data_IF_178068680595
#
_entry.id   IF_178068680595
#
_cell.length_a   1.000
_cell.length_b   1.000
_cell.length_c   1.000
_cell.angle_alpha   90.00
_cell.angle_beta   90.00
_cell.angle_gamma   90.00
#
_symmetry.space_group_name_H-M   'P 1'
#
loop_
_entity.id
_entity.type
_entity.pdbx_description
1 polymer ?
#
# COMPACT_ATOMS: atom_id res chain seq x y z
N UNK A 1 -41.23 16.39 -21.60
CA UNK A 1 -40.53 16.04 -22.38
C UNK A 1 -40.12 14.00 -22.41
N UNK A 2 -40.13 13.74 -21.20
CA UNK A 2 -40.21 12.32 -20.24
C UNK A 2 -41.15 11.31 -20.92
N UNK A 3 -42.26 11.88 -21.49
CA UNK A 3 -43.12 10.73 -22.92
C UNK A 3 -42.55 10.40 -24.39
N UNK A 4 -42.20 11.47 -24.79
CA UNK A 4 -41.44 11.04 -25.88
C UNK A 4 -40.51 10.61 -25.71
N UNK A 5 -39.26 10.49 -24.88
CA UNK A 5 -38.37 9.51 -24.60
C UNK A 5 -39.05 8.46 -24.15
N UNK A 6 -39.55 7.61 -23.77
CA UNK A 6 -40.10 6.49 -23.59
C UNK A 6 -40.65 6.04 -23.97
N UNK A 7 -41.54 6.82 -25.29
CA UNK A 7 -41.83 5.90 -26.23
C UNK A 7 -40.92 5.75 -27.45
N UNK A 8 -39.48 6.64 -27.82
CA UNK A 8 -38.48 6.66 -28.53
C UNK A 8 -37.78 4.91 -28.16
N UNK A 9 -37.69 4.69 -26.59
CA UNK A 9 -37.10 3.58 -26.16
C UNK A 9 -38.07 2.31 -26.29
N UNK A 10 -39.66 2.23 -25.78
CA UNK A 10 -40.32 0.95 -26.77
C UNK A 10 -40.20 0.92 -27.94
N UNK A 11 -40.15 1.74 -28.76
CA UNK A 11 -40.02 1.92 -30.72
C UNK A 11 -39.05 0.95 -30.88
N UNK A 12 -37.98 1.18 -30.31
CA UNK A 12 -36.58 0.66 -30.48
C UNK A 12 -36.87 -0.74 -29.58
N UNK A 13 -37.27 -0.99 -28.59
CA UNK A 13 -37.31 -2.68 -28.08
C UNK A 13 -38.47 -3.12 -29.13
N UNK A 14 -39.20 -2.72 -29.86
CA UNK A 14 -40.15 -3.49 -30.69
C UNK A 14 -39.42 -3.55 -31.99
N UNK A 15 -38.85 -2.51 -32.34
CA UNK A 15 -37.71 -3.16 -34.15
C UNK A 15 -36.98 -4.10 -33.50
N UNK A 16 -35.91 -4.22 -32.33
CA UNK A 16 -34.87 -5.02 -32.10
C UNK A 16 -35.31 -6.46 -31.97
N UNK A 17 -37.15 -6.67 -31.55
CA UNK A 17 -37.53 -7.68 -31.60
C UNK A 17 -37.90 -8.44 -32.76
N UNK A 18 -38.48 -7.59 -33.52
CA UNK A 18 -38.91 -7.77 -35.04
C UNK A 18 -37.28 -8.40 -35.82
N UNK A 19 -36.18 -7.86 -35.58
CA UNK A 19 -35.27 -7.81 -36.16
C UNK A 19 -34.44 -9.15 -35.96
N UNK A 20 -35.28 -10.13 -34.89
CA UNK A 20 -34.87 -11.30 -34.26
C UNK A 20 -35.81 -12.17 -34.94
N UNK A 21 -36.76 -11.88 -35.32
CA UNK A 21 -37.94 -12.78 -36.02
C UNK A 21 -37.24 -13.48 -37.48
N UNK A 22 -36.40 -12.99 -37.69
CA UNK A 22 -36.05 -13.94 -39.14
C UNK A 22 -37.17 -13.46 -39.99
N UNK A 23 -36.85 -13.47 -41.44
CA UNK A 23 -36.83 -12.70 -42.66
C UNK A 23 -38.33 -13.15 -42.84
N UNK A 24 -39.88 -12.61 -42.96
CA UNK A 24 -40.90 -13.04 -43.05
C UNK A 24 -40.76 -13.13 -44.32
N UNK A 25 -41.80 -14.55 -44.46
CA UNK A 25 -42.53 -15.01 -45.94
C UNK A 25 -43.84 -14.43 -46.21
N UNK A 26 -44.74 -13.55 -47.13
CA UNK A 26 -46.19 -13.95 -47.27
C UNK A 26 -45.90 -14.89 -47.84
N UNK A 27 -47.38 -15.47 -47.55
CA UNK A 27 -48.56 -16.19 -48.67
C UNK A 27 -48.80 -15.97 -49.94
N UNK A 28 -48.08 -15.58 -50.46
CA UNK A 28 -48.32 -15.47 -51.97
C UNK A 28 -47.10 -14.98 -53.21
N UNK A 29 -46.25 -15.79 -52.50
CA UNK A 29 -45.30 -15.66 -53.24
C UNK A 29 -44.70 -16.96 -54.25
N UNK A 30 -45.32 -16.92 -55.03
CA UNK A 30 -44.68 -18.47 -56.04
C UNK A 30 -43.31 -18.15 -56.45
N UNK A 31 -42.07 -18.26 -56.82
CA UNK A 31 -41.09 -19.15 -57.99
C UNK A 31 -40.09 -19.96 -57.30
N UNK A 32 -40.36 -20.93 -57.79
CA UNK A 32 -39.04 -22.02 -58.79
C UNK A 32 -37.74 -21.31 -58.42
N UNK A 33 -36.72 -21.91 -57.66
CA UNK A 33 -36.17 -23.36 -58.61
C UNK A 33 -34.90 -23.48 -57.63
N UNK A 34 -34.89 -24.80 -57.47
CA UNK A 34 -33.46 -25.87 -57.51
C UNK A 34 -33.80 -27.08 -57.17
N UNK A 35 -33.42 -27.99 -58.62
CA UNK A 35 -33.16 -29.09 -58.53
C UNK A 35 -32.01 -29.90 -57.84
N UNK A 36 -32.54 -31.09 -56.82
CA UNK A 36 -31.66 -31.87 -56.62
C UNK A 36 -31.71 -32.98 -56.71
N UNK A 37 -31.65 -34.17 -57.55
CA UNK A 37 -32.07 -35.07 -57.73
C UNK A 37 -31.96 -36.42 -56.43
N UNK A 38 -32.98 -36.95 -56.35
CA UNK A 38 -33.17 -38.12 -55.31
C UNK A 38 -34.11 -39.09 -55.96
N UNK A 39 -33.64 -40.73 -56.66
CA UNK A 39 -33.94 -41.28 -56.75
C UNK A 39 -34.26 -42.45 -55.48
N UNK A 40 -35.82 -43.16 -56.22
CA UNK A 40 -36.20 -43.48 -55.08
C UNK A 40 -35.95 -45.10 -54.82
N UNK A 41 -34.78 -45.62 -53.44
CA UNK A 41 -34.79 -46.65 -53.43
C UNK A 41 -35.74 -47.44 -52.20
N UNK A 42 -36.61 -48.85 -52.37
CA UNK A 42 -37.55 -49.24 -51.46
C UNK A 42 -36.96 -49.25 -49.95
N UNK A 43 -38.11 -49.34 -48.94
CA UNK A 43 -37.23 -49.16 -47.57
C UNK A 43 -36.88 -50.79 -47.26
N UNK A 44 -35.91 -50.87 -46.83
CA UNK A 44 -35.23 -52.32 -46.24
C UNK A 44 -35.72 -52.27 -44.48
N UNK A 45 -36.42 -53.74 -44.44
CA UNK A 45 -37.10 -53.88 -43.12
C UNK A 45 -35.81 -54.09 -42.40
N UNK A 46 -36.17 -53.57 -41.18
CA UNK A 46 -34.98 -53.23 -40.15
C UNK A 46 -34.87 -54.60 -39.43
N UNK A 47 -33.57 -55.53 -39.28
CA UNK A 47 -33.59 -56.87 -38.83
C UNK A 47 -33.63 -56.57 -37.08
N UNK A 48 -34.33 -57.42 -36.65
CA UNK A 48 -34.40 -57.04 -35.02
C UNK A 48 -32.96 -57.42 -34.58
N UNK A 49 -32.75 -56.48 -33.12
CA UNK A 49 -30.99 -56.84 -32.63
C UNK A 49 -31.15 -58.26 -32.25
N UNK A 50 -30.00 -58.80 -32.51
CA UNK A 50 -29.57 -59.71 -31.88
C UNK A 50 -29.52 -60.10 -30.46
N UNK A 51 -29.79 -61.46 -29.39
CA UNK A 51 -30.00 -61.62 -28.11
C UNK A 51 -28.99 -60.38 -27.40
N UNK A 52 -27.58 -60.82 -28.32
CA UNK A 52 -26.72 -60.15 -27.87
C UNK A 52 -26.54 -58.65 -27.45
N UNK A 53 -27.04 -58.03 -28.66
CA UNK A 53 -27.09 -56.72 -29.09
C UNK A 53 -28.31 -55.96 -27.69
N UNK A 54 -29.46 -56.83 -27.56
CA UNK A 54 -30.40 -56.72 -26.85
C UNK A 54 -29.54 -56.17 -25.57
N UNK A 55 -28.75 -57.40 -25.00
CA UNK A 55 -28.11 -58.09 -23.58
C UNK A 55 -27.48 -56.61 -23.62
N UNK A 56 -26.60 -55.81 -24.24
CA UNK A 56 -24.95 -54.96 -24.51
C UNK A 56 -26.41 -53.47 -24.78
N UNK A 57 -27.15 -53.48 -25.11
CA UNK A 57 -28.29 -52.16 -24.34
C UNK A 57 -28.81 -52.00 -23.53
N UNK A 58 -29.09 -52.91 -23.12
CA UNK A 58 -29.71 -53.40 -21.86
C UNK A 58 -28.85 -52.81 -20.70
N UNK A 59 -27.78 -53.47 -20.78
CA UNK A 59 -26.58 -52.93 -19.82
C UNK A 59 -26.05 -51.37 -20.22
N UNK A 60 -26.02 -51.26 -21.38
CA UNK A 60 -25.80 -49.34 -21.33
C UNK A 60 -27.00 -48.87 -21.02
N UNK A 61 -28.61 -49.27 -21.32
CA UNK A 61 -29.31 -47.93 -19.91
C UNK A 61 -29.16 -48.28 -18.48
N UNK A 62 -28.78 -49.41 -18.01
CA UNK A 62 -28.89 -49.50 -16.59
C UNK A 62 -27.19 -48.76 -16.23
N UNK A 63 -26.28 -48.74 -17.11
CA UNK A 63 -25.21 -47.95 -16.71
C UNK A 63 -25.71 -46.20 -17.01
N UNK A 64 -26.29 -45.64 -17.72
CA UNK A 64 -27.15 -44.97 -17.76
C UNK A 64 -28.21 -43.98 -16.80
N UNK A 65 -28.83 -45.31 -16.35
CA UNK A 65 -29.99 -44.87 -15.16
C UNK A 65 -28.89 -44.77 -13.98
N UNK A 66 -27.81 -45.69 -13.39
CA UNK A 66 -27.21 -45.50 -12.55
C UNK A 66 -26.26 -44.28 -12.81
N UNK A 67 -26.21 -43.28 -13.32
CA UNK A 67 -25.39 -42.04 -14.03
C UNK A 67 -26.53 -40.99 -13.43
N UNK A 68 -27.42 -41.29 -13.70
CA UNK A 68 -28.99 -40.49 -13.37
C UNK A 68 -28.80 -40.07 -11.89
N UNK A 69 -28.95 -41.11 -10.96
CA UNK A 69 -28.91 -41.10 -9.46
C UNK A 69 -27.59 -40.05 -8.56
N UNK A 70 -26.76 -40.24 -9.57
CA UNK A 70 -25.66 -39.37 -9.17
C UNK A 70 -24.99 -38.25 -9.74
N UNK A 71 -25.74 -37.34 -10.29
CA UNK A 71 -25.87 -36.03 -10.79
C UNK A 71 -26.69 -35.33 -10.83
N UNK A 72 -26.85 -34.11 -9.37
CA UNK A 72 -27.96 -33.07 -9.55
C UNK A 72 -28.09 -32.28 -10.81
N UNK A 73 -29.20 -32.61 -11.88
CA UNK A 73 -29.48 -31.94 -12.90
C UNK A 73 -29.08 -30.21 -13.15
N UNK A 74 -27.86 -29.95 -13.60
CA UNK A 74 -27.66 -28.73 -12.86
C UNK A 74 -28.55 -27.83 -14.29
N UNK A 75 -29.16 -27.57 -13.79
CA UNK A 75 -30.17 -27.07 -13.59
C UNK A 75 -30.26 -25.28 -12.74
N UNK A 76 -28.83 -24.96 -12.67
CA UNK A 76 -28.64 -23.36 -12.07
C UNK A 76 -29.20 -22.87 -13.15
N UNK A 77 -30.55 -21.91 -12.95
CA UNK A 77 -31.15 -20.83 -13.45
C UNK A 77 -30.44 -19.78 -13.11
N UNK A 78 -30.28 -18.85 -14.15
CA UNK A 78 -28.63 -17.50 -14.22
C UNK A 78 -29.51 -16.76 -12.65
N UNK A 79 -30.77 -17.11 -12.41
CA UNK A 79 -31.33 -16.80 -11.05
C UNK A 79 -30.78 -17.47 -9.76
N UNK A 80 -30.43 -18.85 -9.41
CA UNK A 80 -29.93 -19.26 -8.60
C UNK A 80 -28.17 -18.77 -8.44
N UNK A 81 -27.61 -18.44 -9.65
CA UNK A 81 -26.35 -17.99 -9.32
C UNK A 81 -26.19 -16.21 -8.98
N UNK A 82 -27.35 -16.04 -9.42
CA UNK A 82 -27.26 -14.57 -8.82
C UNK A 82 -27.65 -14.24 -7.45
N UNK A 83 -28.45 -15.30 -7.35
CA UNK A 83 -28.70 -15.13 -5.82
C UNK A 83 -27.47 -15.61 -4.93
N UNK A 84 -26.82 -16.58 -4.93
CA UNK A 84 -26.05 -17.17 -4.53
C UNK A 84 -24.48 -15.83 -4.97
N UNK A 85 -24.13 -15.36 -5.53
CA UNK A 85 -23.54 -14.42 -5.77
C UNK A 85 -23.91 -13.41 -4.66
N UNK A 86 -25.50 -12.88 -4.80
CA UNK A 86 -25.76 -11.53 -4.07
C UNK A 86 -25.61 -12.15 -2.29
N UNK A 87 -25.56 -13.33 -2.01
CA UNK A 87 -25.33 -13.43 -0.90
C UNK A 87 -23.96 -13.64 -0.36
N UNK A 88 -23.04 -14.23 -1.39
CA UNK A 88 -21.60 -14.33 -1.18
C UNK A 88 -21.18 -12.62 -0.67
N UNK A 89 -22.00 -11.89 -1.51
CA UNK A 89 -21.77 -10.66 -1.80
C UNK A 89 -21.64 -9.68 -0.14
N UNK A 90 -22.77 -10.03 0.32
CA UNK A 90 -23.78 -9.68 1.29
C UNK A 90 -22.73 -10.19 2.69
N UNK A 91 -22.60 -11.63 2.28
CA UNK A 91 -21.85 -12.13 3.70
C UNK A 91 -20.40 -11.58 4.23
N UNK A 92 -19.98 -11.23 2.65
CA UNK A 92 -18.39 -10.57 2.20
C UNK A 92 -18.50 -9.18 2.84
N UNK A 93 -19.23 -8.34 2.55
CA UNK A 93 -19.69 -6.82 3.16
C UNK A 93 -19.69 -6.67 4.33
N UNK A 94 -20.81 -8.12 5.03
CA UNK A 94 -20.98 -7.67 7.10
C UNK A 94 -19.51 -8.24 7.44
N UNK A 95 -18.50 -9.10 6.11
CA UNK A 95 -17.59 -9.88 7.15
C UNK A 95 -16.47 -8.53 6.90
N UNK A 96 -16.43 -7.71 5.81
CA UNK A 96 -15.61 -6.47 6.09
C UNK A 96 -15.92 -5.23 6.94
N UNK A 97 -17.02 -5.43 6.94
CA UNK A 97 -17.32 -4.31 8.28
C UNK A 97 -17.23 -4.53 9.56
N UNK A 98 -17.08 -5.94 9.78
CA UNK A 98 -16.71 -6.67 10.99
C UNK A 98 -15.04 -6.66 10.95
N UNK A 99 -14.52 -6.87 9.94
CA UNK A 99 -13.05 -6.16 9.75
C UNK A 99 -12.43 -4.83 9.97
N UNK A 100 -13.54 -3.89 9.93
CA UNK A 100 -13.00 -2.10 9.81
C UNK A 100 -13.12 -2.14 11.01
N UNK A 101 -14.10 -2.69 11.85
CA UNK A 101 -14.26 -2.52 13.19
C UNK A 101 -13.20 -3.47 14.32
N UNK A 102 -12.63 -4.35 13.88
CA UNK A 102 -11.44 -5.27 14.83
C UNK A 102 -9.75 -4.32 14.32
N UNK A 103 -9.47 -3.85 13.39
CA UNK A 103 -8.90 -3.24 12.56
C UNK A 103 -8.30 -1.88 13.69
N UNK A 104 -9.30 -1.46 14.42
CA UNK A 104 -9.23 -0.33 15.85
C UNK A 104 -8.55 -0.60 17.17
N UNK A 105 -8.44 -2.16 16.96
CA UNK A 105 -8.35 -2.80 18.46
C UNK A 105 -7.38 -3.80 18.80
N UNK A 106 -6.50 -4.08 18.11
CA UNK A 106 -5.84 -5.58 18.00
C UNK A 106 -4.30 -5.66 17.77
N UNK A 107 -3.57 -5.61 18.44
CA UNK A 107 -1.90 -5.66 18.22
C UNK A 107 -1.67 -7.06 17.61
N UNK A 108 -1.39 -7.63 16.01
CA UNK A 108 -1.34 -8.57 15.67
C UNK A 108 0.05 -8.89 15.73
N UNK A 109 0.08 -9.77 17.20
CA UNK A 109 1.07 -11.08 16.94
C UNK A 109 1.13 -12.26 15.66
N UNK A 110 1.18 -11.69 14.74
CA UNK A 110 1.38 -13.36 13.84
C UNK A 110 3.10 -12.67 13.82
N UNK A 111 3.43 -14.29 14.48
CA UNK A 111 5.07 -14.49 13.82
C UNK A 111 5.11 -14.86 12.14
N UNK A 112 4.92 -13.52 11.70
CA UNK A 112 5.77 -13.58 10.32
C UNK A 112 7.19 -14.39 10.31
N UNK A 113 7.29 -15.82 9.90
CA UNK A 113 7.97 -16.04 9.02
C UNK A 113 8.08 -15.23 8.12
N UNK A 114 9.09 -14.00 7.64
CA UNK A 114 9.19 -13.10 6.25
C UNK A 114 10.48 -13.67 5.71
N UNK A 115 10.06 -14.30 4.84
CA UNK A 115 11.54 -14.74 4.32
C UNK A 115 12.02 -13.48 3.75
N UNK A 116 13.10 -13.17 4.07
CA UNK A 116 14.00 -12.56 3.76
C UNK A 116 14.25 -11.36 1.99
N UNK A 117 14.19 -13.10 1.18
CA UNK A 117 14.05 -13.14 -0.36
C UNK A 117 12.89 -12.29 -0.98
N UNK A 118 11.68 -11.79 0.28
CA UNK A 118 10.77 -11.11 -0.54
C UNK A 118 10.91 -9.82 -0.26
N UNK A 119 12.07 -9.04 0.64
CA UNK A 119 12.39 -7.78 0.15
C UNK A 119 13.35 -7.42 -0.33
N UNK A 120 12.96 -5.95 -1.32
CA UNK A 120 14.07 -5.31 -2.49
C UNK A 120 14.80 -4.72 -1.75
N UNK A 121 15.09 -4.75 -0.69
CA UNK A 121 16.40 -3.98 0.38
C UNK A 121 16.68 -5.01 1.40
N UNK A 122 17.83 -5.15 1.74
CA UNK A 122 18.84 -5.83 2.93
C UNK A 122 18.33 -4.52 4.00
N UNK A 123 18.46 -3.64 3.91
CA UNK A 123 17.91 -2.33 4.98
C UNK A 123 18.03 -1.16 4.28
N UNK A 124 17.16 -0.32 5.46
CA UNK A 124 16.60 0.86 4.69
C UNK A 124 17.49 1.78 6.52
N UNK A 125 18.08 2.96 5.38
CA UNK A 125 18.97 3.70 6.25
C UNK A 125 18.30 4.81 6.16
N UNK A 126 18.26 5.95 7.18
CA UNK A 126 17.99 7.61 6.92
C UNK A 126 19.13 8.51 7.68
N UNK A 127 18.69 9.66 6.90
CA UNK A 127 19.50 10.70 7.61
C UNK A 127 19.07 11.82 7.91
N UNK A 128 19.05 12.65 9.47
CA UNK A 128 18.78 13.91 9.75
C UNK A 128 19.82 15.17 9.66
N UNK A 129 19.63 16.15 8.76
CA UNK A 129 20.43 17.00 8.41
C UNK A 129 20.82 17.76 9.33
N UNK A 130 19.98 17.94 10.52
CA UNK A 130 19.87 18.70 11.74
C UNK A 130 21.10 18.24 12.42
N UNK A 131 21.12 17.26 12.85
CA UNK A 131 21.59 16.16 13.94
C UNK A 131 23.13 15.70 13.63
N UNK A 132 23.07 14.80 12.33
CA UNK A 132 24.64 14.71 12.08
C UNK A 132 24.65 14.08 10.69
N UNK A 133 25.44 14.04 10.06
CA UNK A 133 25.73 13.11 8.67
C UNK A 133 25.47 11.81 8.96
N UNK A 134 25.34 11.25 9.53
CA UNK A 134 25.30 9.76 9.79
C UNK A 134 24.35 9.36 9.20
N UNK A 135 24.64 7.92 8.71
CA UNK A 135 23.43 6.92 8.00
C UNK A 135 23.13 6.03 9.33
N UNK A 136 21.86 5.53 9.61
CA UNK A 136 21.53 4.96 10.37
C UNK A 136 20.05 4.44 10.16
N UNK A 137 19.50 3.33 11.17
CA UNK A 137 18.54 3.10 11.14
C UNK A 137 17.64 3.45 11.56
N UNK A 138 16.31 3.72 10.94
CA UNK A 138 15.08 4.43 12.04
C UNK A 138 15.05 4.50 13.15
N UNK A 139 15.31 3.13 13.86
CA UNK A 139 15.38 3.00 15.43
C UNK A 139 16.61 3.30 16.39
N UNK A 140 17.46 3.67 15.44
CA UNK A 140 18.73 4.49 16.00
C UNK A 140 18.85 5.41 16.24
N UNK A 141 17.98 6.45 14.93
CA UNK A 141 17.79 7.75 14.54
C UNK A 141 16.80 8.27 16.14
N UNK A 142 15.76 7.05 16.35
CA UNK A 142 14.79 7.33 17.02
C UNK A 142 15.81 7.63 18.28
N UNK A 143 16.49 6.96 19.07
CA UNK A 143 17.83 6.24 20.34
C UNK A 143 18.04 8.15 20.18
N UNK A 144 18.86 8.72 19.26
CA UNK A 144 19.99 9.30 19.17
C UNK A 144 19.57 10.60 19.20
N UNK A 145 17.73 11.13 18.94
CA UNK A 145 17.13 12.18 18.70
C UNK A 145 16.56 12.04 19.70
N UNK A 146 16.57 11.30 20.54
CA UNK A 146 15.79 10.99 22.08
C UNK A 146 16.78 11.65 23.02
N UNK A 147 17.91 11.12 23.13
CA UNK A 147 19.29 11.49 23.51
C UNK A 147 19.76 13.00 23.48
N UNK A 148 19.94 13.27 22.52
CA UNK A 148 20.09 14.63 21.80
C UNK A 148 19.32 15.13 22.60
N UNK A 149 17.95 15.09 22.42
CA UNK A 149 17.32 16.39 23.10
C UNK A 149 16.85 16.21 24.54
N UNK A 150 17.21 14.98 25.48
CA UNK A 150 17.44 15.02 26.72
C UNK A 150 18.63 15.52 27.29
N UNK A 151 19.79 15.57 25.97
CA UNK A 151 21.10 16.64 26.63
C UNK A 151 20.96 18.20 26.71
N UNK A 152 19.83 18.19 25.53
CA UNK A 152 19.69 19.49 25.34
C UNK A 152 18.70 20.41 26.37
N UNK A 153 17.85 19.46 27.01
CA UNK A 153 16.80 19.86 27.92
C UNK A 153 17.41 20.21 29.64
N UNK A 154 18.84 19.84 29.26
CA UNK A 154 19.57 20.27 31.09
C UNK A 154 20.24 22.04 30.51
N UNK A 155 19.54 22.25 29.58
CA UNK A 155 20.55 23.29 28.71
C UNK A 155 19.38 25.01 29.32
N UNK A 156 19.86 25.97 28.76
CA UNK A 156 19.00 27.55 29.07
C UNK A 156 17.20 27.35 28.46
N UNK A 157 17.00 26.70 27.36
CA UNK A 157 15.70 26.28 26.94
C UNK A 157 14.58 24.89 26.74
N UNK A 158 14.89 24.89 28.18
CA UNK A 158 14.55 23.77 28.33
C UNK A 158 13.03 23.20 27.90
N UNK A 159 12.05 24.15 28.43
CA UNK A 159 11.22 24.69 27.41
C UNK A 159 10.18 24.56 25.95
N UNK A 160 11.71 24.56 25.52
CA UNK A 160 11.18 25.06 24.01
C UNK A 160 11.99 23.33 23.48
N UNK A 161 12.97 22.67 24.40
CA UNK A 161 13.39 21.30 23.96
C UNK A 161 12.33 20.29 24.27
N UNK A 162 11.88 20.49 25.59
CA UNK A 162 10.81 19.60 25.84
C UNK A 162 9.40 19.77 24.94
N UNK A 163 9.21 20.88 24.02
CA UNK A 163 8.10 20.57 23.11
C UNK A 163 8.43 19.80 22.11
N UNK A 164 9.97 20.17 21.49
CA UNK A 164 10.06 18.92 20.78
C UNK A 164 10.42 17.88 21.04
N UNK A 165 10.64 17.43 22.22
CA UNK A 165 10.40 15.57 22.72
C UNK A 165 8.89 15.37 22.45
N UNK A 166 7.82 16.36 22.81
CA UNK A 166 6.68 15.97 22.63
C UNK A 166 6.25 15.25 21.12
N UNK A 167 6.62 16.63 20.68
CA UNK A 167 6.33 16.17 19.00
C UNK A 167 7.48 14.86 18.11
N UNK A 168 8.54 14.86 19.02
CA UNK A 168 9.30 13.93 18.31
C UNK A 168 9.60 12.89 18.64
N UNK A 169 9.32 12.41 19.63
CA UNK A 169 9.36 11.27 20.68
C UNK A 169 8.38 10.39 20.49
N UNK A 170 7.46 10.91 20.47
CA UNK A 170 6.13 10.26 20.68
C UNK A 170 5.60 9.46 18.99
N UNK A 171 4.88 8.80 19.70
CA UNK A 171 3.78 8.15 18.51
C UNK A 171 2.02 8.48 18.56
N UNK A 172 1.74 8.90 17.28
CA UNK A 172 0.45 8.57 17.12
C UNK A 172 0.03 9.64 16.88
N UNK A 173 -0.03 10.91 15.99
CA UNK A 173 -0.76 12.08 15.58
C UNK A 173 -2.05 12.68 16.13
N UNK A 174 -2.48 11.94 16.72
CA UNK A 174 -4.13 12.21 17.25
C UNK A 174 -3.51 12.35 18.85
N UNK A 175 -3.12 11.29 19.19
CA UNK A 175 -2.89 11.48 20.50
C UNK A 175 -1.68 12.54 21.48
N UNK A 176 -0.74 13.22 20.34
CA UNK A 176 -0.03 13.97 20.18
C UNK A 176 -0.60 15.28 20.35
N UNK A 177 -1.16 15.93 19.53
CA UNK A 177 -2.31 17.02 19.44
C UNK A 177 -3.48 17.04 20.31
N UNK A 178 -4.14 15.76 20.82
CA UNK A 178 -5.06 15.86 22.28
C UNK A 178 -4.17 16.55 23.32
N UNK A 179 -2.73 15.96 23.38
CA UNK A 179 -2.22 16.03 24.60
C UNK A 179 -1.57 17.31 24.50
N UNK A 180 -0.98 18.49 23.24
CA UNK A 180 -0.61 19.79 22.89
C UNK A 180 -2.56 20.51 22.97
N UNK A 181 -3.20 20.29 23.12
CA UNK A 181 -4.79 20.96 23.44
C UNK A 181 -4.72 21.16 24.33
N UNK A 182 -4.81 19.68 25.41
CA UNK A 182 -4.95 20.06 26.72
C UNK A 182 -4.06 20.95 27.33
N UNK A 183 -2.23 20.68 26.85
CA UNK A 183 -1.39 21.11 27.80
C UNK A 183 -1.60 23.01 27.72
N UNK A 184 -1.89 22.88 26.18
CA UNK A 184 -2.48 24.50 25.86
C UNK A 184 -3.50 25.28 26.68
N UNK A 185 -4.84 24.24 26.99
CA UNK A 185 -5.53 24.89 27.76
C UNK A 185 -4.83 25.42 28.80
N UNK A 186 -4.38 24.53 29.89
CA UNK A 186 -3.60 24.71 31.06
C UNK A 186 -3.12 25.97 30.82
N UNK A 187 -2.00 26.42 29.93
CA UNK A 187 -1.62 27.52 29.89
C UNK A 187 -2.45 29.05 29.35
N UNK A 188 -3.35 28.02 28.83
CA UNK A 188 -4.31 29.59 28.45
C UNK A 188 -4.97 29.89 29.81
N UNK A 189 -5.67 29.36 30.88
CA UNK A 189 -6.21 29.73 31.89
C UNK A 189 -5.71 30.32 32.48
N UNK A 190 -4.17 30.44 33.09
CA UNK A 190 -3.20 30.55 33.17
C UNK A 190 -3.05 32.10 33.16
N UNK A 191 -2.87 32.23 31.88
CA UNK A 191 -2.56 33.27 30.76
C UNK A 191 -3.75 34.45 31.03
N UNK A 192 -4.54 34.26 30.95
CA UNK A 192 -5.57 34.77 30.38
C UNK A 192 -6.54 35.46 32.30
N UNK A 193 -6.00 34.51 33.36
CA UNK A 193 -7.00 34.99 34.58
C UNK A 193 -5.66 34.40 35.55
N UNK A 194 -4.25 35.31 35.76
CA UNK A 194 -3.43 35.24 35.84
C UNK A 194 -3.38 35.14 37.61
N UNK A 195 -4.70 35.96 38.36
CA UNK A 195 -4.91 36.72 39.66
C UNK A 195 -5.62 34.99 40.42
N UNK A 196 -5.98 34.19 39.57
CA UNK A 196 -6.81 32.83 39.98
C UNK A 196 -5.95 31.74 40.44
N UNK A 197 -5.75 31.50 41.21
CA UNK A 197 -5.29 30.28 42.18
C UNK A 197 -5.50 29.13 42.00
N UNK A 198 -6.61 29.11 41.50
CA UNK A 198 -7.37 27.42 41.13
C UNK A 198 -6.52 27.48 39.91
N UNK A 199 -6.60 27.80 38.83
CA UNK A 199 -5.76 27.65 37.59
C UNK A 199 -4.45 26.69 37.70
N UNK A 200 -3.64 27.38 38.78
CA UNK A 200 -2.16 27.15 38.80
C UNK A 200 -2.31 26.02 39.81
N UNK A 201 -3.42 25.21 39.73
CA UNK A 201 -2.97 23.81 40.27
C UNK A 201 -3.77 23.05 39.55
N UNK A 202 -2.99 21.56 38.67
CA UNK A 202 -3.38 20.46 38.00
C UNK A 202 -3.45 19.66 39.15
N UNK A 203 -4.74 18.70 39.05
CA UNK A 203 -4.41 17.50 40.04
C UNK A 203 -3.78 16.37 38.74
N UNK A 204 -3.14 15.53 39.23
CA UNK A 204 -2.25 14.43 38.77
C UNK A 204 -3.18 12.99 38.43
N UNK A 205 -4.05 12.73 39.25
CA UNK A 205 -5.15 12.02 39.36
C UNK A 205 -6.38 12.23 38.24
N UNK A 206 -6.69 13.16 37.97
CA UNK A 206 -7.42 13.32 36.56
C UNK A 206 -7.56 12.37 35.77
N UNK A 207 -8.79 12.27 35.35
CA UNK A 207 -8.58 11.38 34.64
C UNK A 207 -7.95 11.79 32.76
N UNK A 208 -8.54 12.79 32.52
CA UNK A 208 -7.78 13.86 31.36
C UNK A 208 -6.33 14.02 31.15
N UNK A 209 -5.60 14.29 32.97
CA UNK A 209 -4.01 14.29 32.69
C UNK A 209 -3.91 12.81 32.65
N UNK A 210 -4.04 12.08 33.25
CA UNK A 210 -3.79 10.44 33.17
C UNK A 210 -3.80 9.93 31.83
N UNK A 211 -5.01 10.29 30.64
CA UNK A 211 -5.28 9.63 29.86
C UNK A 211 -4.39 10.41 28.54
N UNK A 212 -4.35 11.60 28.75
CA UNK A 212 -4.02 12.44 27.79
C UNK A 212 -2.31 12.87 27.61
N UNK A 213 -2.31 13.32 29.19
CA UNK A 213 -0.75 13.83 28.92
C UNK A 213 0.32 13.48 30.12
N UNK A 214 -0.18 12.63 30.90
CA UNK A 214 0.96 11.80 31.08
C UNK A 214 1.50 10.68 30.74
N UNK A 215 1.02 9.72 29.57
CA UNK A 215 1.00 8.56 28.41
C UNK A 215 2.30 9.57 28.12
N UNK A 216 2.72 10.84 27.51
CA UNK A 216 3.12 11.46 26.57
C UNK A 216 4.95 12.04 27.17
N UNK A 217 5.79 11.77 26.33
CA UNK A 217 7.02 11.35 27.21
C UNK A 217 7.54 12.76 26.59
N UNK A 218 8.18 13.91 27.86
CA UNK A 218 8.01 15.13 27.90
C UNK A 218 7.37 16.18 28.03
N UNK A 219 6.17 16.06 28.55
CA UNK A 219 5.27 16.91 29.18
C UNK A 219 5.40 16.82 30.57
N UNK A 220 5.50 16.21 31.12
CA UNK A 220 5.98 16.50 32.87
C UNK A 220 7.31 17.35 32.86
N UNK A 221 8.24 17.22 31.74
CA UNK A 221 9.30 18.07 31.59
C UNK A 221 9.06 19.77 31.16
N UNK A 222 8.53 20.10 30.26
CA UNK A 222 7.27 21.09 29.70
C UNK A 222 6.80 21.61 30.34
N UNK A 223 5.93 21.11 31.42
CA UNK A 223 5.32 21.77 33.10
C UNK A 223 6.18 22.23 33.74
N UNK A 224 7.29 21.47 33.63
CA UNK A 224 8.46 21.94 35.00
C UNK A 224 9.08 23.12 34.27
N UNK A 225 9.33 23.26 32.78
CA UNK A 225 10.25 24.38 32.47
C UNK A 225 8.98 25.71 32.21
N UNK A 226 7.75 25.37 32.20
CA UNK A 226 6.30 25.81 32.27
C UNK A 226 6.32 27.03 33.68
N UNK A 227 7.06 26.60 34.94
CA UNK A 227 7.02 26.68 36.53
C UNK A 227 6.53 25.93 36.79
N UNK A 228 5.62 24.97 36.78
CA UNK A 228 4.87 23.84 37.33
C UNK A 228 5.85 23.28 38.61
N UNK A 229 5.71 22.90 39.68
CA UNK A 229 5.97 21.87 40.79
C UNK A 229 5.41 20.86 40.74
N UNK A 230 6.23 19.76 41.37
CA UNK A 230 5.17 18.63 41.78
C UNK A 230 4.53 18.60 43.40
N UNK A 231 3.92 19.15 44.38
CA UNK A 231 3.44 19.05 45.53
C UNK A 231 2.23 17.96 46.05
N UNK A 232 2.44 17.59 47.06
CA UNK A 232 1.87 16.59 47.68
C UNK A 232 0.49 17.68 48.01
N UNK A 233 -0.45 17.45 47.94
CA UNK A 233 -1.60 18.41 48.43
C UNK A 233 -2.64 17.34 49.15
N UNK A 234 -3.46 17.92 50.42
CA UNK A 234 -4.87 16.99 50.82
C UNK A 234 -5.82 17.60 49.70
N UNK A 235 -6.42 16.46 49.32
CA UNK A 235 -7.81 16.70 48.50
C UNK A 235 -8.56 15.49 48.95
N UNK A 236 -9.42 16.04 49.60
CA UNK A 236 -11.08 15.12 50.16
C UNK A 236 -10.51 14.03 51.20
N UNK A 237 -9.23 14.88 52.08
CA UNK A 237 -8.61 13.90 53.54
C UNK A 237 -7.89 12.63 52.98
N UNK A 238 -7.14 12.36 51.23
CA UNK A 238 -6.09 11.27 51.07
C UNK A 238 -4.85 12.62 50.46
N UNK A 239 -4.15 12.40 50.66
CA UNK A 239 -2.95 12.85 49.86
C UNK A 239 -2.61 12.68 48.48
N UNK A 240 -2.96 13.67 47.65
CA UNK A 240 -2.41 13.41 46.43
C UNK A 240 -1.48 14.51 45.68
N UNK A 241 -1.37 13.56 44.50
CA UNK A 241 0.27 14.58 43.58
C UNK A 241 -0.48 15.38 42.94
N UNK A 242 -0.18 16.88 43.14
CA UNK A 242 -0.51 17.73 42.17
C UNK A 242 0.70 18.67 41.50
N UNK A 243 0.76 19.29 40.46
CA UNK A 243 1.66 20.19 39.74
C UNK A 243 1.06 21.47 40.38
N UNK A 244 1.52 22.17 40.83
CA UNK A 244 1.67 23.76 41.11
C UNK A 244 2.04 25.00 40.35
N UNK A 245 1.77 25.85 39.77
CA UNK A 245 2.47 26.74 38.87
C UNK A 245 2.78 27.82 40.40
N UNK A 246 3.88 28.57 39.73
CA UNK A 246 3.78 29.67 40.98
C UNK A 246 4.60 30.91 39.60
N UNK A 247 4.14 31.66 40.61
CA UNK A 247 4.38 32.97 39.37
C UNK A 247 5.92 33.29 39.61
N UNK A 248 6.82 33.27 40.67
CA UNK A 248 8.21 33.09 40.84
C UNK A 248 9.11 32.07 40.12
N UNK A 249 8.50 31.15 39.47
CA UNK A 249 9.55 30.59 38.62
C UNK A 249 9.26 30.56 37.21
N UNK A 250 8.15 30.96 36.51
CA UNK A 250 7.78 31.44 35.10
C UNK A 250 7.18 32.95 35.26
N UNK A 251 7.39 33.37 34.09
CA UNK A 251 6.70 34.84 33.69
C UNK A 251 5.62 34.42 32.93
N UNK A 252 4.11 35.26 32.67
CA UNK A 252 3.31 34.95 31.93
C UNK A 252 3.67 35.22 30.55
N UNK A 253 4.43 36.19 30.26
CA UNK A 253 5.71 36.19 29.02
C UNK A 253 6.16 35.12 28.38
N UNK A 254 6.84 34.20 28.82
CA UNK A 254 7.14 32.78 29.03
C UNK A 254 6.71 32.06 28.72
N UNK A 255 4.90 31.83 29.42
CA UNK A 255 4.69 31.01 29.20
C UNK A 255 3.68 30.91 27.53
N UNK A 256 3.24 32.30 27.49
CA UNK A 256 2.76 32.71 26.08
C UNK A 256 4.04 32.34 24.65
N UNK A 257 4.96 32.37 25.08
CA UNK A 257 6.30 32.12 24.02
C UNK A 257 6.33 30.30 24.01
N UNK A 258 6.08 29.66 25.37
CA UNK A 258 6.24 28.21 25.62
C UNK A 258 4.83 27.74 24.67
N UNK A 259 3.57 28.14 25.05
CA UNK A 259 2.16 27.89 24.11
C UNK A 259 2.32 27.91 22.79
N UNK A 260 3.28 29.06 22.16
CA UNK A 260 2.75 29.49 21.05
C UNK A 260 4.26 28.22 20.09
N UNK A 261 4.85 27.98 21.05
CA UNK A 261 5.88 27.49 20.17
C UNK A 261 5.40 25.56 20.68
N UNK A 262 4.78 25.16 21.36
CA UNK A 262 4.40 23.88 21.76
C UNK A 262 3.05 23.46 20.49
N UNK A 263 2.30 24.78 19.95
CA UNK A 263 1.56 24.83 18.77
C UNK A 263 1.96 24.45 17.68
N UNK A 264 3.32 25.33 17.38
CA UNK A 264 3.67 25.74 16.16
C UNK A 264 4.79 24.29 15.58
N UNK A 265 5.31 23.68 17.30
CA UNK A 265 6.70 22.39 17.08
C UNK A 265 6.11 21.41 16.03
N UNK A 266 7.31 21.60 14.79
CA UNK A 266 7.34 20.56 14.21
C UNK A 266 8.10 19.36 14.80
N UNK A 267 7.58 17.60 14.63
CA UNK A 267 8.77 17.19 14.94
C UNK A 267 10.11 17.00 13.98
N UNK A 268 11.24 16.48 14.97
CA UNK A 268 13.00 16.45 13.81
C UNK A 268 12.22 15.76 12.54
N UNK A 269 12.52 16.17 11.19
CA UNK A 269 12.28 15.09 10.11
C UNK A 269 13.66 14.60 10.09
N UNK A 270 12.85 12.69 9.82
CA UNK A 270 14.03 11.95 9.28
C UNK A 270 13.40 11.69 7.69
N UNK A 271 15.11 12.06 7.22
CA UNK A 271 15.23 11.67 6.03
C UNK A 271 15.10 10.33 5.14
N UNK A 272 14.76 9.84 4.31
CA UNK A 272 15.10 8.44 3.55
C UNK A 272 16.57 8.47 2.67
N UNK A 273 17.43 8.16 3.67
CA UNK A 273 18.44 7.76 3.00
C UNK A 273 18.85 7.01 1.74
N UNK A 274 18.64 7.56 0.37
CA UNK A 274 18.88 7.01 -1.47
C UNK A 274 20.07 5.83 -1.16
N UNK A 275 20.43 5.65 -0.11
CA UNK A 275 21.97 4.62 -0.59
C UNK A 275 22.45 4.42 -1.92
N UNK A 276 22.79 5.50 -2.45
CA UNK A 276 23.31 5.52 -3.36
C UNK A 276 24.28 5.03 -3.74
N UNK A 277 24.37 3.62 -4.47
CA UNK A 277 25.50 2.86 -4.99
C UNK A 277 25.39 2.54 -6.17
N UNK A 278 26.89 2.35 -6.57
CA UNK A 278 27.00 2.13 -8.38
C UNK A 278 27.75 0.89 -8.72
N UNK A 279 27.17 0.43 -9.08
CA UNK A 279 27.42 -0.89 -9.72
C UNK A 279 27.74 -0.95 -11.14
N UNK A 280 28.63 -2.18 -11.34
CA UNK A 280 29.15 -2.62 -12.27
C UNK A 280 27.98 -3.69 -13.09
N UNK A 281 27.76 -3.53 -14.45
CA UNK A 281 27.41 -4.81 -14.98
C UNK A 281 27.95 -5.89 -14.61
N UNK A 282 29.08 -6.11 -13.94
CA UNK A 282 29.66 -7.62 -13.51
C UNK A 282 29.45 -7.89 -12.04
N UNK A 283 29.35 -6.54 -11.43
CA UNK A 283 28.78 -6.91 -9.92
C UNK A 283 27.05 -7.04 -9.57
N UNK A 284 26.55 -6.30 -10.55
CA UNK A 284 25.19 -6.40 -10.68
C UNK A 284 24.62 -7.64 -10.73
N UNK A 285 25.29 -8.85 -11.25
CA UNK A 285 25.37 -9.87 -11.85
C UNK A 285 25.88 -10.69 -11.25
N UNK A 286 25.56 -10.96 -9.82
CA UNK A 286 26.32 -11.83 -8.88
C UNK A 286 24.95 -13.02 -9.10
N UNK A 287 25.84 -13.71 -10.23
CA UNK A 287 25.25 -14.81 -10.97
C UNK A 287 25.86 -16.41 -9.64
N UNK A 288 24.50 -16.68 -8.52
CA UNK A 288 24.66 -17.21 -7.30
C UNK A 288 25.16 -18.67 -8.26
N UNK A 289 25.93 -18.89 -8.52
CA UNK A 289 25.94 -20.69 -9.06
C UNK A 289 25.88 -21.53 -8.11
N UNK A 290 24.02 -21.92 -8.33
CA UNK A 290 23.22 -22.53 -7.30
C UNK A 290 23.61 -23.93 -6.98
N UNK A 291 24.11 -24.88 -6.15
CA UNK A 291 24.13 -26.00 -6.10
C UNK A 291 23.39 -27.42 -6.88
N UNK A 292 23.73 -28.11 -7.66
CA UNK A 292 22.72 -29.27 -8.59
C UNK A 292 21.56 -29.47 -7.74
N UNK A 293 21.68 -29.94 -6.44
CA UNK A 293 20.63 -30.15 -5.80
C UNK A 293 19.64 -28.78 -5.57
N UNK A 294 19.88 -27.90 -5.65
CA UNK A 294 18.40 -26.72 -6.20
C UNK A 294 17.62 -26.99 -6.87
N UNK A 295 18.18 -27.77 -8.24
CA UNK A 295 17.40 -28.00 -9.13
C UNK A 295 16.72 -29.42 -9.23
N UNK A 296 16.93 -30.34 -7.89
CA UNK A 296 15.94 -31.56 -7.79
C UNK A 296 14.66 -31.15 -6.36
N UNK A 297 13.88 -31.31 -7.73
CA UNK A 297 12.59 -31.13 -6.80
C UNK A 297 12.28 -32.07 -5.01
N UNK A 298 11.90 -31.12 -4.50
CA UNK A 298 12.06 -31.81 -2.88
C UNK A 298 10.36 -32.63 -3.20
N UNK A 299 9.97 -33.69 -2.25
CA UNK A 299 8.82 -34.05 -2.30
C UNK A 299 7.63 -33.65 -1.47
N UNK A 300 8.36 -32.44 -0.96
CA UNK A 300 7.55 -31.28 0.22
C UNK A 300 6.95 -29.90 -1.16
N UNK A 301 8.04 -29.90 -1.85
CA UNK A 301 7.73 -28.72 -3.32
C UNK A 301 6.97 -29.21 -3.97
N UNK A 302 6.78 -30.24 -4.22
CA UNK A 302 5.64 -31.54 -5.03
C UNK A 302 4.23 -31.27 -4.22
N UNK A 303 4.12 -31.76 -3.28
CA UNK A 303 3.18 -31.25 -2.18
C UNK A 303 2.72 -29.70 -1.92
N UNK A 304 3.47 -29.07 -1.96
CA UNK A 304 3.01 -27.43 -2.04
C UNK A 304 2.37 -26.88 -3.46
N UNK A 305 3.27 -27.39 -4.54
CA UNK A 305 2.67 -27.27 -5.80
C UNK A 305 1.48 -27.96 -6.08
N UNK A 306 1.38 -28.91 -5.71
CA UNK A 306 -0.34 -29.57 -5.78
C UNK A 306 -1.18 -28.34 -5.13
N UNK A 307 -1.03 -28.14 -3.65
CA UNK A 307 -1.87 -27.41 -3.23
C UNK A 307 -2.14 -26.43 -3.36
N UNK A 308 -1.34 -25.40 -4.01
CA UNK A 308 -1.01 -24.12 -4.59
C UNK A 308 -1.83 -23.93 -6.26
N UNK A 309 -2.25 -25.50 -6.74
CA UNK A 309 -2.74 -25.27 -7.78
C UNK A 309 -3.98 -25.84 -7.48
N UNK A 310 -4.37 -26.59 -6.31
CA UNK A 310 -5.61 -27.05 -6.03
C UNK A 310 -6.42 -25.46 -5.57
N UNK A 311 -5.73 -25.03 -4.71
CA UNK A 311 -6.20 -23.39 -4.56
C UNK A 311 -6.50 -22.56 -5.58
N UNK A 312 -5.48 -22.31 -6.78
CA UNK A 312 -5.83 -21.88 -7.72
C UNK A 312 -6.97 -22.35 -8.62
N UNK A 313 -7.45 -23.69 -8.62
CA UNK A 313 -8.44 -24.20 -9.47
C UNK A 313 -9.81 -23.41 -8.24
N UNK A 314 -9.80 -23.97 -6.95
CA UNK A 314 -10.77 -23.59 -6.36
C UNK A 314 -10.74 -21.61 -6.47
N UNK A 315 -9.87 -20.97 -6.15
CA UNK A 315 -9.99 -19.95 -7.03
C UNK A 315 -10.58 -19.03 -7.71
N UNK A 316 -10.18 -19.62 -9.14
CA UNK A 316 -10.48 -19.48 -10.47
C UNK A 316 -12.12 -20.15 -10.43
N UNK A 317 -12.37 -21.19 -9.67
CA UNK A 317 -13.78 -21.79 -10.04
C UNK A 317 -15.02 -20.66 -8.95
N UNK A 318 -14.32 -19.95 -8.51
CA UNK A 318 -15.08 -18.98 -7.73
C UNK A 318 -15.29 -17.91 -8.38
N UNK A 319 -16.50 -17.33 -8.27
CA UNK A 319 -16.98 -15.87 -9.67
C UNK A 319 -16.12 -14.63 -8.79
N UNK A 320 -15.21 -14.36 -9.01
CA UNK A 320 -14.55 -12.87 -8.10
C UNK A 320 -15.12 -11.89 -8.92
N UNK A 321 -15.63 -10.66 -7.94
CA UNK A 321 -15.83 -9.87 -8.84
C UNK A 321 -14.78 -8.80 -9.18
N UNK A 322 -15.11 -7.94 -9.50
CA UNK A 322 -14.02 -6.79 -9.97
C UNK A 322 -13.59 -6.52 -8.94
N UNK A 323 -13.70 -6.19 -7.87
CA UNK A 323 -13.85 -5.24 -6.53
C UNK A 323 -12.72 -6.62 -5.66
N UNK A 324 -12.78 -7.70 -5.66
CA UNK A 324 -12.04 -9.07 -4.70
C UNK A 324 -10.64 -8.52 -5.60
N UNK A 325 -10.91 -8.58 -7.15
CA UNK A 325 -9.18 -8.76 -7.87
C UNK A 325 -8.85 -7.11 -7.44
N UNK A 326 -9.22 -6.29 -7.71
CA UNK A 326 -8.53 -5.39 -7.17
C UNK A 326 -7.97 -5.10 -5.63
N UNK A 327 -8.86 -5.85 -4.93
CA UNK A 327 -8.61 -5.42 -3.36
C UNK A 327 -7.14 -6.19 -2.99
N UNK A 328 -7.16 -7.69 -3.79
CA UNK A 328 -6.39 -8.93 -3.63
C UNK A 328 -4.83 -8.33 -4.39
N UNK A 329 -5.11 -7.33 -5.77
CA UNK A 329 -3.95 -7.08 -6.19
C UNK A 329 -3.61 -5.64 -5.22
N UNK A 330 -4.47 -4.46 -4.68
CA UNK A 330 -3.83 -3.44 -3.85
C UNK A 330 -3.12 -4.25 -2.41
N UNK A 331 -3.94 -5.83 -1.81
CA UNK A 331 -2.93 -6.44 -0.93
C UNK A 331 -1.56 -6.33 -0.75
N UNK A 332 -1.44 -6.90 -2.47
CA UNK A 332 0.02 -7.48 -2.83
C UNK A 332 1.08 -5.92 -2.90
N UNK A 333 0.40 -4.75 -3.32
CA UNK A 333 1.19 -3.88 -3.54
C UNK A 333 1.24 -2.88 -2.58
N UNK A 334 0.31 -2.70 -1.51
CA UNK A 334 0.41 -2.44 -0.06
C UNK A 334 1.94 -3.06 1.05
N UNK A 335 2.28 -4.54 0.41
CA UNK A 335 3.20 -5.38 1.12
C UNK A 335 4.58 -4.41 1.52
N UNK A 336 4.82 -3.51 0.15
CA UNK A 336 6.12 -2.79 0.08
C UNK A 336 6.03 -1.48 0.64
N UNK A 337 6.75 -1.41 1.45
CA UNK A 337 7.01 0.21 1.92
C UNK A 337 8.27 0.96 0.97
N UNK A 338 9.08 0.31 0.74
CA UNK A 338 9.97 0.92 -0.12
C UNK A 338 10.36 0.60 -1.33
N UNK A 339 10.85 1.22 -2.44
CA UNK A 339 10.97 0.33 -3.78
C UNK A 339 12.71 0.65 -4.49
N UNK A 340 13.40 -0.09 -4.39
CA UNK A 340 14.45 -0.25 -5.16
C UNK A 340 14.61 0.39 -6.92
N UNK A 341 15.34 1.53 -7.14
CA UNK A 341 15.03 1.96 -8.34
C UNK A 341 16.75 1.75 -8.76
N UNK A 342 17.47 0.84 -10.19
CA UNK A 342 18.33 0.85 -10.59
C UNK A 342 18.38 1.47 -12.38
N UNK A 343 18.75 2.86 -11.97
CA UNK A 343 19.24 3.30 -13.50
C UNK A 343 20.35 2.77 -14.24
N UNK A 344 20.20 2.13 -15.18
CA UNK A 344 21.07 1.66 -16.06
C UNK A 344 21.46 2.97 -17.09
N UNK A 345 22.62 3.24 -16.91
CA UNK A 345 23.36 4.11 -17.80
C UNK A 345 23.98 3.64 -19.07
N UNK A 346 23.86 4.32 -20.53
CA UNK A 346 24.26 3.63 -21.76
C UNK A 346 26.06 3.20 -21.96
N UNK A 347 26.97 3.77 -21.06
CA UNK A 347 28.39 3.02 -20.58
C UNK A 347 27.92 2.17 -19.96
N UNK A 348 26.94 1.45 -19.28
CA UNK A 348 26.81 0.04 -18.54
C UNK A 348 26.82 0.32 -16.88
N UNK A 349 26.99 1.49 -16.96
CA UNK A 349 27.05 1.95 -14.92
C UNK A 349 25.53 1.71 -14.77
N UNK A 350 25.49 1.59 -13.25
CA UNK A 350 23.57 1.28 -12.65
C UNK A 350 24.13 1.65 -11.90
N UNK A 351 23.50 3.02 -11.73
CA UNK A 351 22.93 4.11 -10.43
C UNK A 351 21.77 3.39 -9.24
N UNK A 352 21.76 2.92 -8.39
CA UNK A 352 21.36 1.90 -7.56
C UNK A 352 20.56 3.27 -6.47
N UNK A 353 19.06 3.65 -6.15
CA UNK A 353 18.62 4.43 -5.46
C UNK A 353 17.52 3.62 -4.52
N UNK A 354 17.24 4.04 -3.47
CA UNK A 354 15.87 3.77 -2.45
C UNK A 354 14.85 4.58 -2.09
N UNK A 355 13.64 4.44 -2.84
CA UNK A 355 12.69 5.16 -2.47
C UNK A 355 11.70 5.07 -1.65
N UNK A 356 11.04 5.50 -1.04
CA UNK A 356 9.23 5.23 -0.31
C UNK A 356 8.22 4.66 -1.54
N UNK A 357 7.26 4.07 -1.59
CA UNK A 357 6.64 3.45 -2.96
C UNK A 357 5.27 4.87 -2.94
N UNK A 358 5.59 5.88 -2.04
CA UNK A 358 4.21 6.85 -1.76
C UNK A 358 5.09 8.30 -2.56
N UNK A 359 6.66 8.29 -3.21
CA UNK A 359 7.66 9.43 -3.55
C UNK A 359 6.63 9.12 -5.00
N UNK A 360 7.16 10.76 -5.40
CA UNK A 360 6.74 10.99 -6.43
C UNK A 360 7.60 10.61 -7.36
N UNK A 361 7.32 10.25 -8.76
CA UNK A 361 8.41 10.10 -9.53
C UNK A 361 9.23 11.38 -10.12
N UNK A 362 9.11 12.26 -10.24
CA UNK A 362 9.58 13.63 -9.83
C UNK A 362 10.77 13.41 -8.89
N UNK A 363 11.16 13.07 -7.59
CA UNK A 363 11.84 12.72 -6.56
C UNK A 363 13.63 11.89 -7.58
N UNK A 364 12.79 10.90 -8.66
CA UNK A 364 13.75 9.94 -8.93
C UNK A 364 14.53 10.74 -10.26
N UNK A 365 13.70 11.93 -10.59
CA UNK A 365 14.41 12.25 -11.83
C UNK A 365 15.01 13.77 -11.13
N UNK A 366 15.11 14.23 -10.04
CA UNK A 366 15.82 15.10 -9.31
C UNK A 366 17.10 14.35 -8.86
N UNK A 367 16.83 13.04 -7.99
CA UNK A 367 17.86 12.21 -8.12
C UNK A 367 18.94 11.70 -9.30
N UNK A 368 17.71 11.49 -10.35
CA UNK A 368 19.22 11.35 -11.53
C UNK A 368 19.73 12.67 -11.44
N UNK A 369 18.97 13.59 -11.82
CA UNK A 369 20.02 14.83 -12.11
C UNK A 369 21.21 15.37 -11.15
N UNK A 370 20.97 15.09 -10.01
CA UNK A 370 22.04 15.90 -9.17
C UNK A 370 23.26 14.91 -9.86
N UNK A 371 23.05 13.65 -9.88
CA UNK A 371 24.00 13.17 -9.62
C UNK A 371 24.99 12.85 -11.30
N UNK A 372 24.21 13.45 -12.45
CA UNK A 372 24.87 14.10 -13.51
C UNK A 372 25.99 15.17 -13.77
N UNK A 373 26.87 14.70 -14.60
CA UNK A 373 27.53 15.58 -14.50
C UNK A 373 27.03 17.37 -14.66
N UNK A 374 26.29 17.16 -15.66
CA UNK A 374 25.08 18.50 -16.37
C UNK A 374 23.58 18.07 -15.48
N UNK A 375 23.89 18.69 -14.49
CA UNK A 375 22.30 19.07 -13.79
C UNK A 375 20.84 19.52 -14.49
N UNK A 376 22.00 20.13 -15.84
CA UNK A 376 20.61 20.98 -16.58
C UNK A 376 20.29 20.03 -18.06
N UNK A 377 20.73 19.13 -18.32
CA UNK A 377 20.28 18.56 -19.31
C UNK A 377 19.39 18.00 -19.25
N UNK A 378 18.44 18.14 -20.35
CA UNK A 378 17.24 16.80 -20.59
C UNK A 378 17.58 15.06 -20.91
N UNK A 379 16.89 14.60 -19.75
CA UNK A 379 16.87 13.07 -20.10
C UNK A 379 15.48 12.20 -20.10
N UNK A 380 15.61 11.58 -20.60
CA UNK A 380 14.82 10.55 -20.63
C UNK A 380 15.06 9.08 -20.03
N UNK A 381 13.93 8.73 -18.71
CA UNK A 381 14.15 7.22 -18.43
C UNK A 381 12.85 6.99 -18.62
N UNK A 382 13.44 5.60 -19.04
CA UNK A 382 12.71 4.01 -20.04
C UNK A 382 12.56 3.05 -19.15
N UNK A 383 10.86 2.89 -19.29
CA UNK A 383 10.80 1.35 -18.35
C UNK A 383 11.42 0.24 -19.43
N UNK A 384 11.82 -0.97 -18.57
CA UNK A 384 12.22 -2.50 -19.59
C UNK A 384 11.08 -2.62 -20.99
N UNK A 385 9.81 -2.09 -20.27
CA UNK A 385 8.54 -2.27 -21.31
C UNK A 385 8.88 -1.13 -22.30
N UNK A 386 9.98 -0.56 -22.67
CA UNK A 386 9.62 0.76 -23.68
C UNK A 386 9.48 1.84 -23.06
N UNK A 387 8.69 1.61 -22.25
CA UNK A 387 7.45 2.95 -21.60
C UNK A 387 8.18 4.73 -21.41
N UNK A 388 8.39 5.62 -22.22
CA UNK A 388 8.84 6.57 -21.77
C UNK A 388 8.19 7.48 -20.98
N UNK A 389 8.84 7.27 -19.64
CA UNK A 389 8.91 8.65 -18.36
C UNK A 389 8.54 9.97 -18.30
N UNK A 390 7.52 10.24 -19.25
CA UNK A 390 7.97 11.60 -19.47
C UNK A 390 7.02 12.51 -18.49
N UNK A 391 6.86 13.77 -18.49
CA UNK A 391 6.18 15.15 -17.63
C UNK A 391 5.34 14.42 -17.08
N UNK A 392 4.49 13.96 -17.48
CA UNK A 392 3.04 13.33 -16.83
C UNK A 392 3.28 12.36 -15.97
N UNK A 393 3.85 11.44 -15.75
CA UNK A 393 4.29 11.07 -14.98
C UNK A 393 5.02 11.48 -13.60
N UNK A 394 5.57 12.75 -13.51
CA UNK A 394 6.14 13.14 -12.46
C UNK A 394 5.10 13.24 -11.03
N UNK A 395 4.30 13.69 -11.47
CA UNK A 395 2.86 13.61 -10.32
C UNK A 395 2.55 12.32 -9.77
N UNK A 396 2.69 11.29 -10.65
CA UNK A 396 2.54 9.82 -9.97
C UNK A 396 3.42 9.40 -9.02
N UNK A 397 2.89 8.28 -8.10
CA UNK A 397 3.94 7.77 -7.37
C UNK A 397 4.12 6.56 -7.94
N UNK A 398 5.16 5.86 -7.14
CA UNK A 398 6.21 4.76 -7.67
C UNK A 398 5.22 3.44 -7.51
N UNK A 399 4.53 3.61 -6.79
CA UNK A 399 3.01 2.68 -6.79
C UNK A 399 2.38 2.60 -7.71
N UNK A 400 1.80 3.66 -8.34
CA UNK A 400 0.84 3.58 -10.01
C UNK A 400 1.37 3.40 -10.72
N UNK A 401 2.95 3.72 -11.15
CA UNK A 401 3.66 3.28 -12.13
C UNK A 401 4.17 2.12 -11.79
N UNK A 402 3.75 1.05 -10.91
CA UNK A 402 4.50 -0.41 -10.46
C UNK A 402 6.13 -0.52 -10.70
N UNK A 403 6.61 0.97 -10.54
CA UNK A 403 7.89 0.61 -10.17
C UNK A 403 8.82 0.09 -8.89
N UNK A 404 7.64 -0.93 -8.45
CA UNK A 404 7.79 -1.81 -6.97
C UNK A 404 7.73 -3.20 -7.35
N UNK A 405 8.39 -4.08 -6.51
CA UNK A 405 9.62 -3.33 -5.34
C UNK A 405 10.68 -3.04 -5.71
N UNK A 406 11.15 -3.86 -7.19
CA UNK A 406 12.67 -3.41 -7.70
C UNK A 406 12.34 -3.04 -9.09
N UNK A 407 12.95 -2.13 -9.68
CA UNK A 407 12.60 -1.54 -11.27
C UNK A 407 14.11 -1.11 -11.77
N UNK A 408 14.46 -1.54 -12.84
CA UNK A 408 15.44 -1.17 -13.68
C UNK A 408 14.62 -0.30 -14.88
N UNK A 409 15.47 0.99 -14.97
CA UNK A 409 15.01 2.02 -15.43
C UNK A 409 16.21 2.37 -16.61
N UNK A 410 16.51 2.34 -17.62
CA UNK A 410 17.48 2.91 -18.83
C UNK A 410 17.21 4.64 -19.01
N UNK A 411 18.37 5.24 -19.14
CA UNK A 411 18.70 6.42 -19.03
C UNK A 411 19.18 6.51 -20.70
N UNK A 412 18.45 7.21 -21.27
CA UNK A 412 18.47 7.92 -22.15
C UNK A 412 18.92 9.49 -22.43
N UNK A 413 19.85 9.75 -22.72
CA UNK A 413 20.17 11.45 -23.34
C UNK A 413 19.29 11.56 -24.51
N UNK A 414 18.71 13.14 -24.31
CA UNK A 414 17.93 13.64 -25.20
C UNK A 414 18.82 14.17 -26.14
N UNK A 415 19.48 13.95 -27.30
CA UNK A 415 20.49 14.57 -27.61
C UNK A 415 19.87 14.42 -29.49
N UNK A 416 19.56 15.49 -29.79
CA UNK A 416 19.15 15.61 -31.25
C UNK A 416 20.39 15.87 -31.93
N UNK A 417 21.19 16.14 -31.63
CA UNK A 417 22.84 16.25 -31.95
C UNK A 417 23.79 15.13 -31.72
N UNK A 418 23.86 14.33 -32.53
CA UNK A 418 25.27 13.62 -32.48
C UNK A 418 26.14 13.67 -31.86
N UNK A 419 26.87 14.74 -32.12
CA UNK A 419 28.26 15.00 -32.30
C UNK A 419 28.34 15.38 -30.87
N UNK A 420 28.28 15.47 -29.37
CA UNK A 420 28.70 15.12 -27.99
C UNK A 420 28.09 14.37 -27.20
N UNK A 421 28.13 12.90 -27.50
CA UNK A 421 28.11 12.32 -26.14
C UNK A 421 28.80 12.19 -25.23
N UNK A 422 29.08 12.73 -24.36
CA UNK A 422 30.00 12.92 -22.82
C UNK A 422 30.86 11.51 -22.76
N UNK A 423 32.08 11.68 -22.68
CA UNK A 423 32.19 10.25 -22.16
C UNK A 423 32.13 9.69 -21.07
N UNK A 424 31.60 10.26 -20.12
CA UNK A 424 31.04 10.18 -18.71
C UNK A 424 29.51 10.63 -18.52
N UNK A 425 28.67 9.63 -17.88
CA UNK A 425 27.26 10.32 -17.51
C UNK A 425 27.24 10.88 -16.07
N UNK A 426 27.63 10.14 -15.26
CA UNK A 426 27.71 10.44 -13.76
C UNK A 426 28.96 11.20 -13.10
N UNK A 427 28.66 12.38 -12.04
CA UNK A 427 29.89 13.51 -11.43
C UNK A 427 31.17 12.05 -10.88
N UNK A 428 32.58 12.60 -11.02
CA UNK A 428 33.55 12.25 -10.61
C UNK A 428 33.35 10.91 -8.91
N UNK A 429 32.48 12.24 -8.53
CA UNK A 429 32.61 11.82 -6.91
C UNK A 429 31.85 10.50 -6.37
N UNK A 430 30.56 10.66 -7.26
CA UNK A 430 29.75 9.46 -7.87
C UNK A 430 30.51 8.32 -7.85
N UNK A 431 31.16 8.24 -9.06
CA UNK A 431 31.99 7.09 -9.26
C UNK A 431 32.95 6.56 -8.38
N UNK A 432 33.73 7.17 -7.71
CA UNK A 432 34.09 6.81 -6.33
C UNK A 432 33.43 5.82 -5.41
N UNK A 433 31.96 6.24 -5.30
CA UNK A 433 31.45 4.88 -5.01
C UNK A 433 31.23 3.72 -5.75
N UNK A 434 32.02 3.25 -6.81
CA UNK A 434 31.80 2.37 -7.60
C UNK A 434 32.86 1.11 -6.68
N UNK A 435 32.23 0.67 -5.78
CA UNK A 435 32.31 -0.70 -5.01
C UNK A 435 33.74 -1.14 -5.96
N UNK A 436 34.97 -1.88 -5.36
CA UNK A 436 35.93 -2.43 -5.67
C UNK A 436 35.85 -3.76 -5.57
N UNK A 437 35.71 -4.81 -6.50
CA UNK A 437 35.75 -6.14 -5.61
C UNK A 437 37.04 -6.49 -5.13
#
# INVERSE_FOLDING_TARGET
>A
MADKIKSFFQKKKANAKFMKAGKGYKLTESTSTICSSTEPKEPTRRAEPTEEAKIAGQAALARLEAKKSDKPRFNTSYAAIQARVKRELELERKAAQQSLQQTEDIPLKEKKIVDPSIFAVTDVFFRCPYLSDEILSRDEWKKKIREFLYEQLMGEEAGLTACLIIQSCNFGKEKIESCVETLGKYLDNIINNPNIEKYWKIRMCNKIFQEKVLPIEGTLDFLKAAGFEQQKLLHNENEEDFLVWSPNNCNIENLTMLNEALRSAEPIPIELDRNLQVLMPSQARVRNELPPSFFTISPEEIKKEQQLRTEAVERNQMLRTKAMREKDEQRVLRRYKFAVLRIKFPDGIILQGTFSVHEKFQNVTEFVAENLIDDKVPFLLITPDGIKLIEECHGKTLLELRLIPTAIIEFSWNVTEKESMPKRYLKEDVLSYIQTV
#
